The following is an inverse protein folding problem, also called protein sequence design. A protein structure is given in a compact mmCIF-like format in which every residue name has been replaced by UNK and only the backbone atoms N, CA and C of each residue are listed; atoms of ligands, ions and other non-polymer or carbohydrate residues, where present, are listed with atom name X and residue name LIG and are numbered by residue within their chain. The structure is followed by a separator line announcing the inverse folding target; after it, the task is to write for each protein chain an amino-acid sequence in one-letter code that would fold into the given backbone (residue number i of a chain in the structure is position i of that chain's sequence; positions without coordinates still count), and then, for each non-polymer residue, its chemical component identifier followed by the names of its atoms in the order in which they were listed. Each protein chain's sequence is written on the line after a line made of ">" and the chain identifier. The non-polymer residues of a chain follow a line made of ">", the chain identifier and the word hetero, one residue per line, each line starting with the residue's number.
data_IF_519185754483
#
_entry.id   IF_519185754483
#
_cell.length_a   1.000
_cell.length_b   1.000
_cell.length_c   1.000
_cell.angle_alpha   90.00
_cell.angle_beta   90.00
_cell.angle_gamma   90.00
#
_symmetry.space_group_name_H-M   'P 1'
#
loop_
_entity.id
_entity.type
_entity.pdbx_description
1 polymer ?
#
# COMPACT_ATOMS: atom_id res chain seq x y z
N UNK A 1 -7.35 7.28 5.21
CA UNK A 1 -6.40 6.60 3.70
C UNK A 1 -7.46 6.40 2.63
N UNK A 2 -7.27 7.49 1.77
CA UNK A 2 -8.51 7.10 0.71
C UNK A 2 -8.16 7.51 -1.08
N UNK A 3 -8.70 6.92 -1.92
CA UNK A 3 -8.51 7.06 -3.73
C UNK A 3 -7.79 5.71 -4.25
N UNK A 4 -7.44 5.74 -5.33
CA UNK A 4 -7.01 4.42 -5.97
C UNK A 4 -5.85 4.07 -5.33
N UNK A 5 -5.71 2.58 -5.18
CA UNK A 5 -4.50 1.76 -4.87
C UNK A 5 -4.54 1.86 -3.50
N UNK A 6 -4.99 2.02 -2.79
CA UNK A 6 -4.94 2.32 -1.37
C UNK A 6 -4.91 1.28 0.07
N UNK A 7 -4.70 -0.21 -1.11
CA UNK A 7 -5.02 -1.55 -0.04
C UNK A 7 -3.75 -1.62 0.19
N UNK A 8 -2.74 -1.07 -0.34
CA UNK A 8 -0.94 -1.93 0.19
C UNK A 8 -1.01 -0.19 1.06
N UNK A 9 -1.73 0.87 1.12
CA UNK A 9 -0.89 1.79 2.04
C UNK A 9 -1.64 1.32 3.28
N UNK A 10 -2.87 0.73 3.27
CA UNK A 10 -4.20 0.20 4.76
C UNK A 10 -2.94 -1.24 4.93
N UNK A 11 -2.65 -1.61 4.22
CA UNK A 11 -1.66 -2.72 4.69
C UNK A 11 -0.28 -2.80 5.51
N UNK A 12 0.23 -1.05 5.37
CA UNK A 12 1.18 -0.75 5.57
C UNK A 12 0.87 -0.32 6.89
N UNK A 13 0.25 0.77 6.69
CA UNK A 13 -0.48 1.05 7.88
C UNK A 13 -0.68 0.37 9.36
N UNK A 14 -0.85 -1.10 9.38
CA UNK A 14 -1.28 -1.93 9.68
C UNK A 14 -0.32 -2.83 10.91
N UNK A 15 1.05 -2.74 10.08
CA UNK A 15 2.17 -2.57 10.47
C UNK A 15 2.56 -2.14 11.73
N UNK A 16 2.40 -0.80 11.78
CA UNK A 16 2.15 -0.34 13.07
C UNK A 16 0.96 -0.57 14.11
N UNK A 17 1.05 -0.42 15.75
CA UNK A 17 -0.02 -0.60 16.18
C UNK A 17 -0.78 0.35 16.67
N UNK A 18 -0.34 1.41 16.48
CA UNK A 18 -1.07 2.73 16.57
C UNK A 18 -1.97 2.79 15.22
N UNK A 19 -2.32 1.94 14.28
CA UNK A 19 -3.06 2.31 13.29
C UNK A 19 -4.39 1.83 13.91
N UNK A 20 -4.04 0.52 14.60
CA UNK A 20 -6.03 0.33 14.98
C UNK A 20 -7.05 1.53 15.61
N UNK A 21 -6.14 2.24 16.67
CA UNK A 21 -6.57 3.31 17.31
C UNK A 21 -6.65 4.79 16.03
N UNK A 22 -5.73 5.31 15.60
CA UNK A 22 -5.59 5.85 14.80
C UNK A 22 -6.18 6.22 13.59
N UNK A 23 -6.74 4.99 12.50
CA UNK A 23 -7.10 5.42 11.33
C UNK A 23 -8.74 5.24 11.60
N UNK A 24 -8.90 6.50 11.24
CA UNK A 24 -10.63 6.76 11.49
C UNK A 24 -11.26 6.24 10.43
N UNK A 25 -10.85 6.09 8.99
CA UNK A 25 -11.14 5.74 7.39
C UNK A 25 -10.20 5.32 6.84
N UNK A 26 -11.12 4.14 5.91
CA UNK A 26 -9.82 3.59 4.84
C UNK A 26 -10.89 3.06 3.77
N UNK A 27 -10.29 3.02 2.29
CA UNK A 27 -10.95 2.48 0.95
C UNK A 27 -10.64 0.90 1.24
N UNK A 28 -11.42 -0.02 1.18
CA UNK A 28 -11.65 -1.42 0.76
C UNK A 28 -11.69 -1.59 -0.72
N UNK A 29 -10.91 -1.93 -1.34
CA UNK A 29 -11.12 -2.51 -2.65
C UNK A 29 -11.89 -3.22 -2.97
N UNK A 30 -11.87 -4.05 -4.65
CA UNK A 30 -12.94 -4.53 -4.92
C UNK A 30 -12.68 -6.11 -4.51
N UNK A 31 -11.16 -6.19 -3.85
CA UNK A 31 -10.70 -7.56 -3.52
C UNK A 31 -10.86 -7.34 -1.89
N UNK A 32 -11.78 -8.08 -1.26
CA UNK A 32 -12.34 -8.39 0.32
C UNK A 32 -11.51 -8.23 1.46
N UNK A 33 -10.07 -7.12 1.39
CA UNK A 33 -9.19 -7.40 2.68
C UNK A 33 -10.31 -7.43 3.71
N UNK A 34 -11.41 -6.64 3.59
CA UNK A 34 -12.45 -6.42 4.89
C UNK A 34 -12.50 -8.27 5.47
N UNK A 35 -12.40 -9.17 4.68
CA UNK A 35 -11.74 -10.80 5.98
C UNK A 35 -10.57 -10.31 6.39
N UNK A 36 -9.23 -10.20 5.86
CA UNK A 36 -8.11 -10.08 6.88
C UNK A 36 -7.70 -9.11 8.14
N UNK A 37 -8.65 -7.73 7.37
CA UNK A 37 -8.30 -6.79 8.49
C UNK A 37 -9.15 -6.86 9.70
N UNK A 38 -10.48 -7.72 9.90
CA UNK A 38 -11.46 -7.60 10.79
C UNK A 38 -10.76 -8.77 11.96
N UNK A 39 -9.87 -9.56 11.44
CA UNK A 39 -8.57 -10.66 12.31
C UNK A 39 -7.61 -9.77 13.42
N UNK A 40 -6.81 -8.63 12.37
CA UNK A 40 -5.81 -8.11 12.98
C UNK A 40 -6.32 -6.66 13.83
N UNK A 41 -7.57 -6.00 13.80
CA UNK A 41 -8.00 -5.40 14.25
C UNK A 41 -9.34 -5.23 14.54
N UNK A 42 -9.45 -5.66 16.48
CA UNK A 42 -10.85 -5.57 16.43
C UNK A 42 -11.23 -4.60 16.61
N UNK A 43 -11.16 -3.42 16.52
CA UNK A 43 -12.10 -1.97 16.20
C UNK A 43 -12.04 -1.76 14.71
N UNK A 44 -12.34 -2.82 13.66
CA UNK A 44 -12.62 -2.34 12.61
C UNK A 44 -13.50 -1.70 11.85
N UNK A 45 -15.13 -2.19 13.16
CA UNK A 45 -16.76 -2.28 12.53
C UNK A 45 -16.42 -0.74 13.11
N UNK A 46 -15.96 0.13 14.01
CA UNK A 46 -15.90 1.65 14.27
C UNK A 46 -14.96 2.16 12.99
N UNK A 47 -14.77 1.72 12.03
CA UNK A 47 -13.44 2.59 11.41
C UNK A 47 -15.05 2.86 9.42
N UNK A 48 -14.69 3.96 9.50
CA UNK A 48 -15.45 4.50 8.60
C UNK A 48 -14.96 4.10 6.92
N UNK A 49 -15.70 3.08 6.44
CA UNK A 49 -15.41 2.74 4.92
C UNK A 49 -15.87 3.20 3.63
N UNK A 50 -14.89 4.01 3.26
CA UNK A 50 -14.68 4.90 1.79
C UNK A 50 -14.84 4.26 0.61
N UNK A 51 -15.68 4.93 0.07
CA UNK A 51 -15.47 4.51 -1.44
C UNK A 51 -14.11 4.91 -2.14
N UNK A 52 -13.95 3.49 -3.04
CA UNK A 52 -12.94 4.44 -4.00
C UNK A 52 -12.15 5.95 -4.69
N UNK A 53 -13.76 6.08 -4.96
CA UNK A 53 -14.01 7.59 -5.52
C UNK A 53 -14.33 9.10 -4.79
N UNK A 54 -14.59 8.46 -3.17
CA UNK A 54 -14.91 9.54 -1.88
C UNK A 54 -14.46 10.91 -2.09
N UNK A 55 -14.80 11.64 -2.44
CA UNK A 55 -14.09 13.43 -2.51
C UNK A 55 -14.05 13.58 -1.32
N UNK A 56 -13.36 15.16 -0.86
CA UNK A 56 -13.21 15.71 -0.23
C UNK A 56 -14.91 15.57 1.22
N UNK A 57 -16.15 16.33 0.34
CA UNK A 57 -16.99 16.10 0.76
C UNK A 57 -17.44 14.46 1.97
N UNK A 58 -16.86 13.74 1.57
CA UNK A 58 -16.86 12.47 2.23
C UNK A 58 -15.98 12.22 3.65
N UNK A 59 -15.03 12.92 2.65
CA UNK A 59 -13.23 12.70 4.12
C UNK A 59 -13.40 13.68 5.13
N UNK A 60 -14.14 14.90 4.39
CA UNK A 60 -13.76 16.10 5.68
C UNK A 60 -14.91 16.09 7.17
N UNK A 61 -15.90 15.25 6.88
CA UNK A 61 -16.45 14.97 8.09
C UNK A 61 -15.85 13.82 8.86
N UNK A 62 -14.60 13.14 8.70
CA UNK A 62 -14.33 12.39 9.34
C UNK A 62 -13.25 13.07 10.51
N UNK A 63 -13.12 14.48 10.02
CA UNK A 63 -12.47 14.97 10.80
C UNK A 63 -10.53 14.91 10.77
N UNK A 64 -10.06 13.95 9.71
CA UNK A 64 -9.03 13.87 10.06
C UNK A 64 -7.71 14.93 9.63
N UNK A 65 -7.00 14.50 10.94
CA UNK A 65 -5.42 15.23 11.12
C UNK A 65 -4.35 15.38 10.38
N UNK A 66 -4.91 14.07 9.25
CA UNK A 66 -4.22 13.81 7.49
C UNK A 66 -4.52 12.68 6.96
N UNK A 67 -4.84 13.22 5.39
CA UNK A 67 -5.11 11.84 4.80
C UNK A 67 -3.59 11.48 3.89
N UNK A 68 -4.05 9.91 3.53
CA UNK A 68 -2.68 9.41 2.94
C UNK A 68 -3.17 9.01 1.96
N UNK A 69 -2.40 9.57 0.68
CA UNK A 69 -2.33 9.14 -0.35
C UNK A 69 -1.47 8.28 -1.54
N UNK A 70 -1.77 7.86 -2.61
CA UNK A 70 -0.60 7.59 -3.45
C UNK A 70 -0.20 8.91 -4.34
N UNK A 71 0.91 9.01 -4.12
CA UNK A 71 1.47 10.33 -5.36
C UNK A 71 0.83 10.84 -6.07
N UNK A 72 0.27 9.24 -6.94
CA UNK A 72 -0.30 10.33 -8.25
C UNK A 72 -1.45 10.67 -8.32
N UNK A 73 -2.35 10.28 -6.64
CA UNK A 73 -3.87 10.88 -6.51
C UNK A 73 -3.60 12.66 -5.93
N UNK A 74 -2.62 13.50 -5.76
CA UNK A 74 -2.22 14.81 -6.16
C UNK A 74 -3.52 15.51 -6.68
N UNK A 75 -3.23 15.41 -7.77
CA UNK A 75 -3.81 16.66 -8.81
C UNK A 75 -5.17 15.84 -8.49
N UNK A 76 -5.61 14.47 -8.51
CA UNK A 76 -7.52 14.24 -8.56
C UNK A 76 -7.88 14.38 -7.36
N UNK A 77 -6.84 14.47 -6.43
CA UNK A 77 -7.76 14.19 -4.59
C UNK A 77 -6.91 15.20 -3.50
N UNK A 78 -5.40 14.97 -3.84
CA UNK A 78 -4.69 15.67 -2.76
C UNK A 78 -5.23 17.18 -3.05
N UNK A 79 -4.99 18.32 -3.79
CA UNK A 79 -5.14 19.26 -3.89
C UNK A 79 -6.40 19.59 -3.14
N UNK A 80 -7.54 19.30 -3.76
CA UNK A 80 -9.06 19.58 -3.09
C UNK A 80 -9.23 19.48 -1.69
N UNK A 81 -8.34 18.29 -1.10
CA UNK A 81 -8.20 18.53 0.61
C UNK A 81 -7.62 19.56 0.91
N UNK A 82 -6.35 19.77 0.20
CA UNK A 82 -5.40 20.72 1.07
C UNK A 82 -6.02 22.04 1.13
N UNK A 83 -7.03 22.36 -0.25
CA UNK A 83 -7.74 23.75 -0.19
C UNK A 83 -8.87 24.07 0.97
N UNK A 84 -8.93 22.87 1.54
CA UNK A 84 -10.07 22.85 2.45
C UNK A 84 -9.05 22.39 3.75
N UNK A 85 -7.84 22.66 3.72
CA UNK A 85 -7.12 23.01 4.96
C UNK A 85 -6.90 21.41 5.97
N UNK A 86 -6.93 20.18 5.36
CA UNK A 86 -6.82 18.62 5.11
C UNK A 86 -5.79 18.32 4.88
N UNK A 87 -4.38 18.40 5.96
CA UNK A 87 -3.11 17.75 5.60
C UNK A 87 -3.09 16.51 4.26
N UNK A 88 -2.08 16.58 3.13
CA UNK A 88 -2.08 15.31 2.76
C UNK A 88 -0.74 14.72 3.05
N UNK A 89 -0.33 13.28 3.23
CA UNK A 89 0.75 12.44 3.35
C UNK A 89 0.49 11.83 1.85
N UNK A 90 1.72 11.64 1.22
CA UNK A 90 1.72 11.13 -0.24
C UNK A 90 2.84 10.37 -0.28
N UNK A 91 2.79 8.80 -0.38
CA UNK A 91 3.46 8.00 -0.88
C UNK A 91 3.68 6.92 -1.83
N UNK A 92 4.00 6.02 -2.28
CA UNK A 92 4.38 5.30 -3.41
C UNK A 92 4.23 3.84 -3.36
N UNK A 93 5.02 3.13 -2.07
CA UNK A 93 4.96 1.83 -1.83
C UNK A 93 5.30 1.00 -3.23
N UNK A 94 5.72 1.60 -4.39
CA UNK A 94 5.65 0.61 -5.44
C UNK A 94 6.90 -0.20 -6.21
N UNK A 95 7.94 -0.02 -5.04
CA UNK A 95 9.74 -0.44 -5.18
C UNK A 95 9.71 -0.91 -3.71
N UNK A 96 11.26 -1.63 -3.58
CA UNK A 96 12.05 -2.25 -2.43
C UNK A 96 12.60 -0.67 -1.68
N UNK A 97 12.69 0.21 -2.43
CA UNK A 97 13.35 1.54 -2.01
C UNK A 97 12.24 2.50 -1.68
N UNK A 98 11.13 2.37 -2.28
CA UNK A 98 10.25 3.34 -1.94
C UNK A 98 9.40 2.90 -0.86
N UNK A 99 9.20 1.75 -0.91
CA UNK A 99 8.27 0.87 0.48
C UNK A 99 9.14 1.52 1.28
N UNK A 100 10.47 1.13 1.26
CA UNK A 100 11.57 1.63 2.54
C UNK A 100 11.66 2.70 3.04
N UNK A 101 11.84 3.96 2.09
CA UNK A 101 11.39 5.09 2.47
C UNK A 101 9.98 5.36 3.00
N UNK A 102 8.70 5.03 2.51
CA UNK A 102 7.35 5.27 2.91
C UNK A 102 7.03 4.72 4.43
N UNK A 103 8.02 3.57 4.48
CA UNK A 103 7.98 3.31 6.04
C UNK A 103 8.87 3.92 6.75
N UNK A 104 9.58 5.12 6.25
CA UNK A 104 10.35 5.78 7.50
C UNK A 104 9.58 6.94 7.61
N UNK A 105 8.77 7.34 6.43
CA UNK A 105 7.66 8.32 6.70
C UNK A 105 6.61 8.24 7.62
N UNK A 106 6.22 6.92 7.44
CA UNK A 106 4.90 6.79 8.20
C UNK A 106 5.14 6.36 9.67
N UNK A 107 6.57 5.55 10.11
CA UNK A 107 7.04 5.85 11.59
C UNK A 107 6.83 7.06 12.02
N UNK A 108 7.62 8.38 11.34
CA UNK A 108 7.59 9.61 11.72
C UNK A 108 6.10 10.03 11.88
N UNK A 109 5.31 9.54 10.65
CA UNK A 109 4.01 10.18 10.92
C UNK A 109 2.98 9.70 12.26
N UNK A 110 3.32 8.18 12.83
CA UNK A 110 2.61 7.91 13.92
C UNK A 110 3.69 7.99 14.93
N UNK A 111 4.97 8.77 15.13
CA UNK A 111 5.85 8.68 16.54
C UNK A 111 6.37 7.64 16.66
N UNK A 112 6.65 6.57 15.99
CA UNK A 112 6.87 5.56 16.05
C UNK A 112 8.33 5.21 15.10
N UNK A 113 9.33 5.87 14.51
CA UNK A 113 10.17 5.42 14.03
C UNK A 113 10.83 4.42 14.41
N UNK A 114 11.19 3.63 15.60
CA UNK A 114 11.53 2.05 16.31
C UNK A 114 10.83 1.13 15.33
N UNK A 115 9.72 1.11 15.49
CA UNK A 115 8.58 0.52 14.77
C UNK A 115 9.08 0.14 13.58
N UNK A 116 9.55 1.52 12.59
CA UNK A 116 9.62 1.38 11.30
C UNK A 116 10.80 0.88 11.04
N UNK A 117 11.95 0.94 11.76
CA UNK A 117 13.00 0.96 11.81
C UNK A 117 12.79 -0.99 12.07
N UNK A 118 12.45 -1.57 12.83
CA UNK A 118 11.83 -2.72 12.89
C UNK A 118 11.34 -4.09 11.69
N UNK A 119 10.19 -3.32 11.12
CA UNK A 119 9.76 -4.11 9.82
C UNK A 119 10.88 -3.47 8.88
N UNK A 120 11.67 -2.47 8.52
CA UNK A 120 12.55 -2.45 7.69
C UNK A 120 13.57 -3.69 8.00
N UNK A 121 13.87 -4.03 9.17
CA UNK A 121 14.99 -5.03 9.81
C UNK A 121 14.67 -6.10 9.04
N UNK A 122 13.41 -6.29 9.41
CA UNK A 122 12.53 -7.81 9.16
C UNK A 122 12.44 -8.13 8.07
N UNK A 123 12.17 -6.92 7.08
CA UNK A 123 12.43 -6.88 5.49
C UNK A 123 13.69 -7.56 4.66
N UNK A 124 14.57 -6.74 5.63
CA UNK A 124 15.92 -6.75 5.19
C UNK A 124 16.56 -7.77 5.22
N UNK A 125 16.68 -8.41 6.45
CA UNK A 125 16.79 -9.67 6.89
C UNK A 125 16.62 -10.79 5.70
N UNK A 126 15.51 -10.72 5.31
CA UNK A 126 15.04 -12.09 4.24
C UNK A 126 15.56 -11.61 2.83
N UNK A 127 15.48 -10.08 2.36
CA UNK A 127 16.43 -9.72 1.25
C UNK A 127 17.82 -10.55 1.10
N UNK A 128 18.53 -10.15 2.32
CA UNK A 128 20.09 -10.42 2.49
C UNK A 128 19.80 -12.21 2.39
N UNK A 129 19.06 -12.80 2.93
CA UNK A 129 18.97 -14.33 3.25
C UNK A 129 18.64 -14.54 1.69
N UNK A 130 17.75 -14.30 0.55
CA UNK A 130 17.77 -14.54 -0.94
C UNK A 130 18.70 -14.26 -1.23
N UNK A 131 19.94 -13.18 -1.39
CA UNK A 131 20.77 -13.11 -1.83
C UNK A 131 22.00 -13.94 -1.88
N UNK A 132 22.34 -13.67 -0.64
CA UNK A 132 22.93 -15.08 0.12
C UNK A 132 22.69 -16.78 -0.52
N UNK A 133 21.69 -16.56 -0.97
CA UNK A 133 21.60 -17.83 -1.40
C UNK A 133 21.34 -18.11 -2.98
N UNK A 134 21.26 -17.13 -4.03
CA UNK A 134 21.27 -16.93 -5.09
C UNK A 134 22.65 -16.45 -5.18
N UNK A 135 23.37 -16.49 -4.19
CA UNK A 135 25.50 -16.19 -4.91
C UNK A 135 25.60 -17.59 -5.43
N UNK A 136 26.14 -16.77 -6.55
CA UNK A 136 27.05 -17.69 -7.97
C UNK A 136 26.18 -18.19 -8.69
N UNK A 137 24.72 -18.06 -8.89
CA UNK A 137 24.02 -18.76 -10.02
C UNK A 137 24.06 -17.80 -11.32
N UNK A 138 24.35 -17.87 -11.72
CA UNK A 138 24.92 -17.44 -13.28
C UNK A 138 23.11 -17.24 -13.79
N UNK A 139 23.37 -16.05 -14.88
CA UNK A 139 21.95 -15.27 -15.64
C UNK A 139 21.58 -17.20 -16.37
N UNK A 140 22.52 -17.83 -17.14
CA UNK A 140 21.95 -18.95 -17.54
C UNK A 140 21.34 -19.87 -16.94
N UNK A 141 21.13 -20.22 -15.92
CA UNK A 141 20.68 -20.99 -14.71
C UNK A 141 19.47 -20.32 -14.49
N UNK A 142 19.22 -19.52 -14.63
CA UNK A 142 17.87 -18.54 -14.05
C UNK A 142 16.48 -19.33 -14.93
N UNK A 143 15.28 -19.21 -14.59
CA UNK A 143 14.07 -19.86 -14.97
C UNK A 143 13.79 -18.71 -15.38
N UNK A 144 13.27 -18.95 -16.61
CA UNK A 144 12.36 -17.71 -17.39
C UNK A 144 10.83 -17.61 -16.85
N UNK A 145 10.98 -16.59 -16.16
CA UNK A 145 9.47 -16.12 -15.59
C UNK A 145 8.98 -15.30 -16.29
N UNK A 146 6.73 -16.03 -17.35
CA UNK A 146 6.39 -14.77 -17.45
C UNK A 146 5.14 -14.66 -16.73
N UNK A 147 5.06 -13.07 -15.97
CA UNK A 147 3.93 -13.07 -15.04
C UNK A 147 2.47 -12.75 -16.40
N UNK A 148 1.33 -13.53 -16.13
CA UNK A 148 0.49 -13.20 -16.67
C UNK A 148 -0.80 -12.45 -16.01
N UNK A 149 -1.24 -11.81 -16.37
CA UNK A 149 -3.08 -11.31 -15.40
C UNK A 149 -3.91 -11.99 -16.32
N UNK A 150 -4.79 -12.59 -15.29
CA UNK A 150 -5.95 -13.05 -16.41
C UNK A 150 -7.28 -12.52 -16.27
N UNK A 151 -8.18 -12.18 -16.75
CA UNK A 151 -9.60 -11.32 -16.99
C UNK A 151 -10.28 -12.00 -17.56
N UNK A 152 -11.69 -12.52 -16.96
CA UNK A 152 -12.83 -13.30 -17.72
C UNK A 152 -13.73 -12.31 -17.06
N UNK A 153 -14.26 -11.64 -18.67
CA UNK A 153 -15.80 -10.85 -18.27
C UNK A 153 -16.78 -10.44 -19.36
N UNK A 154 -17.89 -11.36 -19.05
CA UNK A 154 -18.79 -11.83 -20.17
C UNK A 154 -18.77 -12.64 -20.75
N UNK A 155 -17.52 -13.71 -20.07
CA UNK A 155 -17.56 -14.96 -20.89
C UNK A 155 -16.62 -14.86 -22.18
N UNK A 156 -15.50 -13.98 -22.04
CA UNK A 156 -14.91 -12.98 -22.91
C UNK A 156 -13.52 -13.28 -22.05
N UNK A 157 -12.32 -14.17 -22.26
CA UNK A 157 -11.07 -14.26 -21.43
C UNK A 157 -10.14 -13.28 -22.09
N UNK A 158 -9.12 -12.60 -21.36
CA UNK A 158 -8.08 -11.71 -21.97
C UNK A 158 -7.03 -12.27 -21.10
N UNK A 159 -5.95 -12.09 -21.75
CA UNK A 159 -5.05 -12.24 -20.58
C UNK A 159 -3.82 -11.11 -21.39
N UNK A 160 -3.45 -10.39 -19.68
CA UNK A 160 -2.26 -9.21 -20.45
C UNK A 160 -1.23 -9.57 -19.43
N UNK A 161 -0.15 -9.06 -19.88
CA UNK A 161 1.12 -8.59 -19.32
C UNK A 161 1.21 -7.39 -18.91
N UNK A 162 1.69 -7.32 -17.59
CA UNK A 162 2.08 -6.18 -16.54
C UNK A 162 3.10 -5.59 -17.10
N UNK A 163 3.39 -4.14 -16.91
CA UNK A 163 4.54 -3.44 -17.52
C UNK A 163 5.65 -4.36 -16.69
N UNK A 164 6.85 -4.06 -17.43
CA UNK A 164 8.01 -4.29 -16.75
C UNK A 164 8.93 -3.58 -15.59
N UNK A 165 7.69 -2.51 -15.36
CA UNK A 165 8.61 -1.38 -14.30
C UNK A 165 7.46 -1.47 -12.76
N UNK A 166 6.38 -2.48 -12.71
CA UNK A 166 5.51 -2.66 -11.69
C UNK A 166 5.98 -3.87 -10.81
N UNK A 167 6.42 -3.62 -9.82
CA UNK A 167 7.13 -4.50 -8.81
C UNK A 167 7.36 -6.03 -9.15
N UNK A 168 5.72 -6.53 -9.43
CA UNK A 168 5.12 -7.90 -9.68
C UNK A 168 6.01 -8.34 -10.84
N UNK A 169 6.46 -7.69 -11.78
CA UNK A 169 7.10 -8.20 -12.70
C UNK A 169 8.79 -7.89 -12.85
N UNK A 170 8.93 -6.96 -12.02
CA UNK A 170 10.54 -6.74 -11.53
C UNK A 170 10.98 -7.79 -10.45
N UNK A 171 10.46 -8.32 -10.11
CA UNK A 171 10.44 -9.62 -8.65
C UNK A 171 11.02 -10.69 -9.56
N UNK A 172 10.01 -10.76 -10.92
CA UNK A 172 10.45 -12.29 -11.56
C UNK A 172 11.45 -11.75 -12.61
N UNK A 173 12.27 -10.70 -12.96
CA UNK A 173 13.39 -10.76 -13.94
C UNK A 173 14.79 -10.80 -12.78
#
# INVERSE_FOLDING_TARGET
>A
VAGKSSLTIVDTLFLFPEAAERVAGLVVGRQKPGDFLQFVDPTFDEKSVLEVDAGPEQIAPLDPDVVILRSFMADKLGKSLEQIDIPVVYVDLETPEQYFRDLATLGKLFGNEDRAAEVQSFYRARLDSLDAALDGLEDGDKPRVLVVQHSEQGGEVALNVPSASWLQTIEAE
#
